data_IF_955011311606
#
_entry.id   IF_955011311606
#
_cell.length_a   1.000
_cell.length_b   1.000
_cell.length_c   1.000
_cell.angle_alpha   90.00
_cell.angle_beta   90.00
_cell.angle_gamma   90.00
#
_symmetry.space_group_name_H-M   'P 1'
#
loop_
_entity.id
_entity.type
_entity.pdbx_description
1 polymer ?
#
# COMPACT_ATOMS: atom_id res chain seq x y z
N UNK A 1 -13.62 5.91 -7.94
CA UNK A 1 -14.04 4.25 -7.40
C UNK A 1 -13.02 3.77 -8.44
N UNK A 2 -12.75 2.25 -7.69
CA UNK A 2 -11.62 1.54 -8.19
C UNK A 2 -12.22 0.13 -8.07
N UNK A 3 -12.45 -0.75 -9.85
CA UNK A 3 -12.89 -2.45 -10.22
C UNK A 3 -12.01 -2.78 -10.25
N UNK A 4 -11.62 -4.10 -9.24
CA UNK A 4 -11.01 -4.89 -9.99
C UNK A 4 -11.72 -6.20 -9.91
N UNK A 5 -11.43 -7.15 -11.25
CA UNK A 5 -12.38 -7.92 -12.24
C UNK A 5 -11.32 -9.06 -11.97
N UNK A 6 -11.28 -9.98 -11.48
CA UNK A 6 -11.26 -11.72 -11.87
C UNK A 6 -9.20 -11.60 -12.37
N UNK A 7 -8.61 -10.66 -11.32
CA UNK A 7 -7.69 -11.11 -11.18
C UNK A 7 -6.82 -12.39 -10.51
N UNK A 8 -5.79 -12.89 -11.14
CA UNK A 8 -5.47 -14.41 -11.75
C UNK A 8 -3.66 -13.89 -11.41
N UNK A 9 -2.98 -14.71 -10.56
CA UNK A 9 -1.77 -15.20 -11.05
C UNK A 9 -1.35 -16.54 -10.60
N UNK A 10 -0.50 -17.24 -11.27
CA UNK A 10 0.06 -18.51 -11.23
C UNK A 10 1.77 -17.98 -11.13
N UNK A 11 2.46 -19.07 -9.67
CA UNK A 11 3.79 -19.07 -10.19
C UNK A 11 4.10 -20.24 -10.25
N UNK A 12 4.95 -21.22 -11.21
CA UNK A 12 5.47 -22.55 -11.39
C UNK A 12 4.23 -23.59 -10.78
N UNK A 13 3.08 -23.17 -11.62
CA UNK A 13 2.00 -24.15 -11.53
C UNK A 13 0.93 -23.80 -10.40
N UNK A 14 1.69 -23.35 -9.24
CA UNK A 14 0.53 -23.00 -7.98
C UNK A 14 -0.07 -21.26 -8.73
N UNK A 15 -1.49 -21.91 -8.25
CA UNK A 15 -1.84 -20.73 -8.46
C UNK A 15 -2.12 -19.71 -6.63
N UNK A 16 -1.44 -18.19 -7.06
CA UNK A 16 -1.41 -17.45 -5.57
C UNK A 16 -2.37 -16.84 -5.50
N UNK A 17 -3.23 -16.33 -7.17
CA UNK A 17 -4.27 -14.89 -6.86
C UNK A 17 -4.79 -15.76 -7.82
N UNK A 18 -6.44 -16.66 -7.18
CA UNK A 18 -7.05 -16.92 -8.02
C UNK A 18 -8.87 -16.58 -8.04
N UNK A 19 -8.69 -15.75 -9.14
CA UNK A 19 -10.16 -14.68 -9.45
C UNK A 19 -10.32 -13.75 -8.83
N UNK A 20 -9.61 -12.91 -7.95
CA UNK A 20 -9.82 -11.59 -6.87
C UNK A 20 -11.05 -10.98 -7.89
N UNK A 21 -11.85 -10.31 -7.00
CA UNK A 21 -12.51 -9.08 -7.84
C UNK A 21 -12.50 -8.59 -6.30
N UNK A 22 -12.72 -7.03 -6.75
CA UNK A 22 -13.01 -6.06 -5.57
C UNK A 22 -13.48 -4.72 -5.91
N UNK A 23 -14.24 -4.10 -5.75
CA UNK A 23 -14.89 -2.85 -5.75
C UNK A 23 -14.02 -1.63 -4.31
N UNK A 24 -13.41 -0.72 -4.71
CA UNK A 24 -13.26 0.29 -3.57
C UNK A 24 -13.65 1.15 -3.92
N UNK A 25 -14.27 2.13 -2.63
CA UNK A 25 -14.76 3.64 -3.35
C UNK A 25 -13.63 5.13 -3.05
N UNK A 26 -13.83 5.36 -3.35
CA UNK A 26 -12.84 7.00 -3.10
C UNK A 26 -13.08 7.20 -1.40
N UNK A 27 -11.59 7.35 -0.96
CA UNK A 27 -11.60 7.51 0.23
C UNK A 27 -11.37 6.39 1.07
N UNK A 28 -11.77 5.09 0.71
CA UNK A 28 -12.16 4.09 1.17
C UNK A 28 -10.74 3.59 1.41
N UNK A 29 -10.10 2.87 3.21
CA UNK A 29 -9.12 2.06 3.21
C UNK A 29 -9.46 0.92 3.54
N UNK A 30 -9.41 -0.27 2.78
CA UNK A 30 -8.94 -1.30 2.80
C UNK A 30 -7.88 -2.19 3.25
N UNK A 31 -7.86 -3.13 4.05
CA UNK A 31 -7.38 -3.64 4.88
C UNK A 31 -6.89 -5.05 4.35
N UNK A 32 -6.07 -5.95 3.88
CA UNK A 32 -5.94 -7.17 3.64
C UNK A 32 -5.09 -7.67 3.99
N UNK A 33 -5.72 -8.86 5.21
CA UNK A 33 -5.00 -9.65 6.24
C UNK A 33 -5.00 -11.24 5.47
N UNK A 34 -4.24 -11.70 6.34
CA UNK A 34 -4.53 -13.28 6.07
C UNK A 34 -2.88 -13.76 6.24
N UNK A 35 -2.89 -15.27 6.29
CA UNK A 35 -1.19 -15.88 7.02
C UNK A 35 -0.51 -15.56 5.84
N UNK A 36 1.02 -15.64 6.31
CA UNK A 36 1.86 -16.10 5.30
C UNK A 36 2.08 -16.70 4.33
N UNK A 37 2.45 -16.24 2.75
CA UNK A 37 1.90 -16.86 2.05
C UNK A 37 0.09 -16.80 0.96
N UNK A 38 -0.50 -16.33 1.99
CA UNK A 38 -2.03 -16.13 1.20
C UNK A 38 -1.95 -15.46 -0.15
N UNK A 39 -0.72 -14.84 -0.83
CA UNK A 39 -1.17 -13.68 -1.93
C UNK A 39 -0.91 -12.37 -1.91
N UNK A 40 -1.05 -11.97 -0.52
CA UNK A 40 -1.37 -10.42 0.04
C UNK A 40 -0.44 -9.46 -0.79
N UNK A 41 0.92 -9.45 -0.38
CA UNK A 41 1.85 -8.35 -1.04
C UNK A 41 2.01 -8.73 -2.98
N UNK A 42 1.23 -10.23 -3.10
CA UNK A 42 1.32 -10.49 -5.09
C UNK A 42 -0.04 -9.81 -4.93
N UNK A 43 -0.46 -9.54 -4.65
CA UNK A 43 -2.21 -8.74 -5.16
C UNK A 43 -1.46 -7.25 -5.24
N UNK A 44 -1.52 -6.63 -4.28
CA UNK A 44 -0.64 -5.24 -4.19
C UNK A 44 0.71 -5.44 -5.54
N UNK A 45 1.36 -6.26 -5.83
CA UNK A 45 2.10 -6.14 -6.81
C UNK A 45 1.93 -6.03 -7.89
N UNK A 46 0.91 -7.34 -8.31
CA UNK A 46 0.27 -7.62 -9.72
C UNK A 46 -0.84 -6.27 -10.01
N UNK A 47 -1.48 -5.35 -8.95
CA UNK A 47 -2.10 -4.23 -9.45
C UNK A 47 -1.07 -3.10 -9.91
N UNK A 48 0.19 -3.03 -9.39
CA UNK A 48 0.88 -1.61 -9.74
C UNK A 48 1.83 -2.59 -11.17
N UNK A 49 1.36 -3.64 -11.30
CA UNK A 49 2.25 -4.46 -12.12
C UNK A 49 3.60 -4.33 -11.98
N UNK A 50 4.00 -4.75 -11.01
CA UNK A 50 5.44 -5.19 -10.47
C UNK A 50 5.64 -7.06 -10.70
N UNK A 51 4.22 -7.34 -10.46
CA UNK A 51 4.22 -8.65 -10.68
C UNK A 51 2.69 -8.62 -11.96
N UNK A 52 3.53 -9.32 -12.94
CA UNK A 52 2.63 -9.14 -14.22
C UNK A 52 1.65 -10.29 -13.67
N UNK A 53 0.20 -10.27 -13.40
CA UNK A 53 -0.90 -11.13 -13.64
C UNK A 53 -1.28 -11.66 -14.69
N UNK A 54 -1.32 -12.93 -14.40
CA UNK A 54 -2.08 -14.01 -15.88
C UNK A 54 -3.20 -13.23 -16.15
N UNK A 55 -4.28 -12.79 -15.41
CA UNK A 55 -5.31 -12.49 -16.36
C UNK A 55 -5.89 -11.50 -15.05
N UNK A 56 -7.01 -10.51 -15.77
CA UNK A 56 -8.09 -9.50 -14.68
C UNK A 56 -7.94 -8.32 -15.17
N UNK A 57 -8.99 -7.54 -14.71
CA UNK A 57 -8.84 -5.82 -15.09
C UNK A 57 -8.76 -5.17 -13.70
N UNK A 58 -7.96 -3.66 -14.01
CA UNK A 58 -8.81 -2.97 -13.51
C UNK A 58 -9.26 -1.63 -14.02
N UNK A 59 -10.51 -0.86 -13.03
CA UNK A 59 -10.76 0.31 -13.64
C UNK A 59 -10.41 1.44 -12.35
N UNK A 60 -9.67 2.55 -12.96
CA UNK A 60 -9.76 3.67 -11.72
C UNK A 60 -10.37 4.90 -12.15
N UNK A 61 -11.17 5.14 -11.87
CA UNK A 61 -12.07 6.72 -12.06
C UNK A 61 -11.98 6.86 -13.78
N UNK A 62 -13.31 5.47 -14.22
CA UNK A 62 -13.05 5.47 -16.05
C UNK A 62 -11.66 5.27 -16.60
N UNK A 63 -10.19 5.26 -16.42
CA UNK A 63 -9.28 4.21 -17.08
C UNK A 63 -9.61 2.70 -16.85
N UNK A 64 -9.00 2.62 -17.64
CA UNK A 64 -9.43 1.02 -17.78
C UNK A 64 -7.97 -0.14 -18.45
N UNK A 65 -7.98 -1.19 -17.96
CA UNK A 65 -6.89 -1.72 -17.82
C UNK A 65 -7.29 -3.17 -17.74
N UNK A 66 -6.47 -3.74 -19.49
CA UNK A 66 -6.81 -5.47 -19.39
C UNK A 66 -5.79 -5.76 -19.27
N UNK A 67 -5.43 -6.87 -17.78
CA UNK A 67 -3.57 -7.21 -17.73
C UNK A 67 -3.31 -8.25 -18.68
N UNK A 68 -4.37 -9.04 -19.33
CA UNK A 68 -3.92 -9.68 -20.35
C UNK A 68 -3.24 -9.39 -21.56
N UNK A 69 -3.44 -8.05 -21.78
CA UNK A 69 -3.05 -7.16 -22.92
C UNK A 69 -2.87 -5.84 -22.80
N UNK A 70 -2.07 -5.79 -21.73
CA UNK A 70 -1.69 -4.12 -21.25
C UNK A 70 -0.27 -3.70 -22.35
N UNK A 71 -0.41 -2.55 -22.86
CA UNK A 71 0.67 -1.66 -23.44
C UNK A 71 1.94 -1.15 -22.58
N UNK A 72 3.06 -0.99 -22.61
CA UNK A 72 3.55 -0.49 -22.04
C UNK A 72 3.11 1.23 -21.66
N UNK A 73 2.59 1.90 -22.19
CA UNK A 73 2.10 3.18 -22.33
C UNK A 73 1.15 3.29 -21.04
N UNK A 74 -0.09 1.80 -21.03
CA UNK A 74 -1.22 1.56 -19.69
C UNK A 74 0.00 1.18 -18.36
N UNK A 75 0.98 0.78 -18.93
CA UNK A 75 1.54 0.43 -17.06
C UNK A 75 2.24 1.90 -16.71
N UNK A 76 2.69 2.49 -17.48
CA UNK A 76 3.02 4.00 -17.19
C UNK A 76 1.91 4.67 -16.75
N UNK A 77 0.97 4.86 -17.23
CA UNK A 77 -0.37 5.51 -16.83
C UNK A 77 -1.13 4.98 -15.32
N UNK A 78 -0.68 3.70 -15.30
CA UNK A 78 -1.09 2.43 -14.21
C UNK A 78 -0.73 3.09 -12.81
N UNK A 79 1.09 2.93 -12.78
CA UNK A 79 1.65 3.41 -12.05
C UNK A 79 2.00 5.12 -11.60
N UNK A 80 0.91 5.87 -12.82
CA UNK A 80 0.64 7.21 -11.76
C UNK A 80 -0.18 7.37 -11.17
N UNK A 81 -1.20 6.79 -11.58
CA UNK A 81 -2.27 6.62 -10.50
C UNK A 81 -2.35 5.63 -9.11
N UNK A 82 -1.13 4.78 -8.99
CA UNK A 82 -1.14 3.92 -7.92
C UNK A 82 0.37 4.12 -7.65
N UNK A 83 0.35 4.83 -6.22
CA UNK A 83 1.59 4.69 -5.96
C UNK A 83 1.77 3.60 -4.45
N UNK A 84 3.24 3.18 -4.40
CA UNK A 84 3.42 1.79 -3.64
C UNK A 84 4.77 2.18 -2.51
N UNK A 85 4.22 2.24 -1.42
CA UNK A 85 5.48 1.83 -0.09
C UNK A 85 5.82 0.74 0.23
N UNK A 86 6.86 0.35 -0.06
CA UNK A 86 6.97 -1.36 0.09
C UNK A 86 7.61 -1.23 1.77
N UNK A 87 7.88 -2.51 2.44
CA UNK A 87 7.97 -2.63 3.81
C UNK A 87 9.29 -2.03 3.98
N UNK A 88 10.66 -2.67 3.18
CA UNK A 88 11.83 -2.00 2.41
C UNK A 88 11.49 -0.79 1.92
N UNK A 89 12.04 0.56 2.63
CA UNK A 89 12.01 1.91 2.34
C UNK A 89 12.02 2.25 0.67
N UNK A 90 12.98 1.47 0.24
CA UNK A 90 13.27 1.43 -1.31
C UNK A 90 13.78 3.36 -1.73
N UNK A 91 14.45 3.85 -0.48
CA UNK A 91 15.20 5.52 -0.88
C UNK A 91 16.10 5.56 -1.84
N UNK A 92 16.32 6.05 -2.83
CA UNK A 92 17.55 6.68 -3.35
C UNK A 92 18.56 6.90 -2.50
N UNK A 93 20.01 5.45 -2.27
CA UNK A 93 20.60 5.86 -1.17
C UNK A 93 21.64 7.25 -1.33
N UNK A 94 21.96 7.73 -2.61
CA UNK A 94 22.60 9.01 -2.87
C UNK A 94 21.73 10.16 -3.15
N UNK A 95 20.81 9.92 -2.40
CA UNK A 95 19.76 11.62 -2.78
C UNK A 95 19.07 11.59 -1.16
N UNK A 96 19.55 13.19 -0.91
CA UNK A 96 18.82 13.65 0.59
C UNK A 96 17.06 12.74 1.04
N UNK A 97 16.77 13.59 1.17
CA UNK A 97 15.24 13.15 2.09
C UNK A 97 14.25 13.97 1.01
N UNK A 98 14.41 14.96 0.92
CA UNK A 98 13.91 16.44 -0.21
C UNK A 98 14.38 15.58 -1.45
N UNK A 99 14.94 14.86 -1.91
CA UNK A 99 15.31 14.94 -3.43
C UNK A 99 14.88 13.50 -3.93
N UNK A 100 15.03 12.59 -2.71
CA UNK A 100 13.14 11.48 -2.71
C UNK A 100 12.09 11.79 -3.14
N UNK A 101 11.75 12.44 -2.48
CA UNK A 101 10.43 13.49 -2.93
C UNK A 101 10.24 13.80 -4.08
N UNK A 102 11.44 14.76 -4.25
CA UNK A 102 10.69 15.28 -5.57
C UNK A 102 10.99 14.42 -7.15
N UNK A 103 12.03 13.56 -7.38
CA UNK A 103 12.47 13.15 -8.04
C UNK A 103 11.09 12.47 -9.30
N UNK A 104 10.30 12.22 -8.29
CA UNK A 104 9.04 11.62 -9.42
C UNK A 104 8.32 12.89 -9.87
N UNK A 105 8.51 13.90 -9.02
CA UNK A 105 7.93 15.09 -9.73
C UNK A 105 8.88 15.77 -10.49
N UNK A 106 9.93 15.48 -10.68
CA UNK A 106 10.97 16.00 -11.79
C UNK A 106 10.40 15.11 -12.95
N UNK A 107 11.26 13.70 -12.67
CA UNK A 107 10.86 12.89 -13.79
C UNK A 107 10.23 12.56 -14.52
N UNK A 108 8.84 12.44 -14.33
CA UNK A 108 7.63 11.60 -14.03
C UNK A 108 6.37 12.63 -14.14
N UNK A 109 6.38 13.97 -13.17
CA UNK A 109 5.51 15.09 -13.62
C UNK A 109 6.02 16.31 -14.61
N UNK A 110 7.27 16.34 -14.60
CA UNK A 110 8.08 17.05 -15.52
C UNK A 110 7.59 18.58 -14.60
N UNK A 111 7.14 18.72 -13.81
CA UNK A 111 7.62 19.84 -12.69
C UNK A 111 8.65 20.74 -12.97
N UNK A 112 8.73 22.03 -12.67
CA UNK A 112 10.22 23.23 -12.47
C UNK A 112 10.70 22.71 -11.07
N UNK A 113 11.50 22.56 -10.77
CA UNK A 113 12.96 22.33 -9.13
C UNK A 113 12.32 23.15 -8.77
N UNK A 114 11.41 24.16 -8.05
CA UNK A 114 10.85 25.31 -7.71
C UNK A 114 9.68 24.62 -7.05
N UNK A 115 8.64 24.37 -8.06
CA UNK A 115 7.41 23.45 -7.74
C UNK A 115 7.72 22.52 -7.18
N UNK A 116 8.62 21.73 -7.38
CA UNK A 116 8.75 19.85 -7.06
C UNK A 116 9.10 20.20 -5.87
N UNK A 117 10.61 21.09 -5.36
CA UNK A 117 10.75 21.65 -3.76
C UNK A 117 9.56 22.39 -2.79
N UNK A 118 8.53 22.83 -3.56
CA UNK A 118 7.41 23.34 -2.68
C UNK A 118 6.56 22.10 -2.27
N UNK A 119 6.60 21.32 -3.13
CA UNK A 119 5.67 20.26 -3.10
C UNK A 119 6.00 19.10 -2.02
N UNK A 120 7.60 18.74 -2.28
CA UNK A 120 8.49 17.95 -1.10
C UNK A 120 8.91 18.31 0.23
N UNK A 121 8.53 19.62 0.40
CA UNK A 121 8.68 20.41 1.29
C UNK A 121 6.96 20.17 2.08
N UNK A 122 6.16 20.16 1.70
CA UNK A 122 4.42 20.52 2.37
C UNK A 122 4.72 19.21 2.65
N UNK A 123 4.92 17.67 1.87
CA UNK A 123 4.57 16.33 2.22
C UNK A 123 5.87 16.26 3.07
N UNK A 124 7.21 16.43 3.20
CA UNK A 124 7.97 16.11 4.49
C UNK A 124 7.63 16.50 5.75
N UNK A 125 6.86 17.89 5.91
CA UNK A 125 6.36 18.56 6.88
C UNK A 125 4.89 17.65 7.26
N UNK A 126 4.26 17.60 6.66
CA UNK A 126 3.19 16.68 6.52
C UNK A 126 3.57 15.13 7.80
N UNK A 127 4.50 14.47 7.49
CA UNK A 127 5.01 13.14 8.35
C UNK A 127 5.98 13.80 8.83
N UNK A 128 6.27 15.07 8.97
CA UNK A 128 6.95 15.60 10.51
C UNK A 128 8.75 15.24 10.15
N UNK A 129 9.16 15.52 9.36
CA UNK A 129 10.33 15.54 8.91
C UNK A 129 10.77 16.32 8.40
N UNK A 130 10.24 18.26 8.56
CA UNK A 130 10.61 19.15 8.13
C UNK A 130 12.46 19.43 8.67
N UNK A 131 13.27 18.65 9.54
CA UNK A 131 14.43 19.17 9.82
C UNK A 131 15.02 18.32 9.78
N UNK A 132 14.94 17.74 8.68
CA UNK A 132 14.98 16.10 8.16
C UNK A 132 15.48 16.34 6.48
N UNK A 133 14.79 17.64 6.04
CA UNK A 133 14.62 17.39 4.41
C UNK A 133 16.50 17.17 3.66
N UNK A 134 17.54 17.65 4.38
CA UNK A 134 18.63 17.61 4.14
C UNK A 134 19.80 16.48 4.26
N UNK A 135 18.63 15.20 4.76
CA UNK A 135 19.40 14.14 5.30
C UNK A 135 19.89 12.82 4.52
N UNK A 136 20.21 12.40 4.32
CA UNK A 136 20.70 11.24 3.14
C UNK A 136 19.99 10.14 4.12
N UNK A 137 19.08 8.76 3.47
CA UNK A 137 19.01 7.34 3.96
C UNK A 137 19.81 6.95 5.24
N UNK A 138 21.20 7.05 4.84
CA UNK A 138 22.55 6.54 5.64
C UNK A 138 21.95 7.28 7.17
N UNK A 139 21.65 8.32 7.54
CA UNK A 139 21.56 9.49 8.41
C UNK A 139 19.95 9.16 9.24
N UNK A 140 18.93 8.54 8.52
CA UNK A 140 17.58 8.24 9.13
C UNK A 140 17.29 7.19 10.02
N UNK A 141 16.67 7.48 10.88
CA UNK A 141 16.39 5.93 11.46
C UNK A 141 15.46 5.37 10.39
N UNK A 142 15.11 3.98 10.81
CA UNK A 142 13.86 3.35 10.05
C UNK A 142 12.68 3.66 9.84
N UNK A 143 11.96 4.34 10.83
CA UNK A 143 10.94 5.06 10.48
C UNK A 143 10.80 5.97 10.29
N UNK A 144 11.76 7.14 10.54
CA UNK A 144 11.91 8.16 9.65
C UNK A 144 12.31 8.26 7.81
N UNK A 145 13.18 7.10 7.44
CA UNK A 145 13.17 6.44 6.01
C UNK A 145 12.12 6.01 5.37
N UNK A 146 10.75 5.18 6.15
CA UNK A 146 9.60 5.07 6.08
C UNK A 146 8.67 6.39 5.56
N UNK A 147 8.37 7.58 6.84
CA UNK A 147 7.83 8.63 6.36
C UNK A 147 8.37 9.06 5.36
N UNK A 148 10.08 9.38 5.03
CA UNK A 148 10.34 10.01 3.30
C UNK A 148 9.71 9.01 2.51
N UNK A 149 9.44 7.87 2.16
CA UNK A 149 8.99 6.69 1.89
C UNK A 149 7.54 6.87 1.18
N UNK A 150 6.67 7.27 2.31
CA UNK A 150 5.49 7.72 2.21
C UNK A 150 4.97 9.08 1.51
N UNK A 151 6.32 9.76 2.11
CA UNK A 151 5.78 11.73 1.44
C UNK A 151 6.32 11.39 0.08
N UNK A 152 6.91 11.04 -0.39
CA UNK A 152 7.02 10.43 -2.09
C UNK A 152 6.21 10.12 -2.97
N UNK A 153 5.43 9.13 -1.88
CA UNK A 153 4.30 8.26 -2.14
C UNK A 153 3.29 9.50 -2.64
N UNK A 154 3.09 10.22 -1.77
CA UNK A 154 1.96 11.07 -1.35
C UNK A 154 1.86 12.02 -2.48
N UNK A 155 3.60 12.92 -2.82
CA UNK A 155 3.92 14.03 -3.41
C UNK A 155 3.26 13.57 -5.12
N UNK A 156 3.06 12.62 -5.52
CA UNK A 156 2.73 11.78 -6.68
C UNK A 156 1.01 12.32 -6.84
N UNK A 157 0.27 11.85 -6.00
CA UNK A 157 -0.97 12.37 -5.72
C UNK A 157 -1.92 11.47 -5.67
N UNK A 158 -1.31 10.06 -6.05
CA UNK A 158 -1.68 9.02 -6.71
C UNK A 158 -3.11 8.68 -6.43
N UNK A 159 -4.31 7.93 -7.23
CA UNK A 159 -5.26 7.89 -6.57
C UNK A 159 -5.59 6.73 -5.92
N UNK A 160 -4.53 5.64 -5.75
CA UNK A 160 -4.75 5.02 -4.44
C UNK A 160 -3.01 4.60 -4.15
N UNK A 161 -3.06 4.64 -3.11
CA UNK A 161 -1.81 4.35 -1.98
C UNK A 161 -1.89 2.68 -1.78
N UNK A 162 -0.89 1.90 -1.93
CA UNK A 162 -0.63 0.90 -1.71
C UNK A 162 0.72 0.83 -0.67
N UNK A 163 0.30 -0.13 0.36
CA UNK A 163 1.09 -0.33 1.43
C UNK A 163 1.10 -1.65 1.40
N UNK A 164 2.55 -2.18 1.45
CA UNK A 164 2.64 -3.68 1.72
C UNK A 164 3.43 -3.41 2.83
N UNK A 165 2.86 -3.77 4.02
CA UNK A 165 3.59 -4.07 5.92
C UNK A 165 4.40 -2.94 5.35
N UNK A 166 3.70 -1.52 5.59
CA UNK A 166 5.02 -0.54 5.91
C UNK A 166 5.57 -0.16 7.38
N UNK A 167 5.03 -1.62 8.25
CA UNK A 167 5.71 -1.06 9.45
C UNK A 167 7.00 -2.32 9.88
N UNK A 168 6.50 -3.57 9.06
CA UNK A 168 7.20 -5.19 9.67
C UNK A 168 8.57 -4.61 9.46
N UNK A 169 9.60 -3.87 8.99
CA UNK A 169 10.58 -4.13 9.03
C UNK A 169 10.95 -2.96 10.12
N UNK A 170 10.61 -2.18 11.01
CA UNK A 170 10.83 -1.60 11.59
C UNK A 170 10.94 -1.54 13.12
N UNK A 171 11.74 -1.21 14.14
CA UNK A 171 11.56 -1.67 15.81
C UNK A 171 10.54 -0.99 16.36
N UNK A 172 9.82 -1.99 17.39
CA UNK A 172 8.52 -1.13 17.79
C UNK A 172 8.43 0.33 18.25
N UNK A 173 9.40 0.66 18.39
CA UNK A 173 9.32 2.39 19.18
C UNK A 173 9.21 3.39 18.03
N UNK A 174 9.28 2.47 16.70
CA UNK A 174 9.38 3.53 16.06
C UNK A 174 8.19 3.28 15.02
N UNK A 175 7.09 2.25 15.05
CA UNK A 175 5.86 2.17 14.12
C UNK A 175 5.01 2.96 14.36
N UNK A 176 4.70 3.64 15.67
CA UNK A 176 3.55 4.42 16.27
C UNK A 176 3.81 5.70 15.16
N UNK A 177 4.79 6.46 14.69
CA UNK A 177 5.05 7.70 13.98
C UNK A 177 4.97 7.32 12.22
N UNK A 178 5.07 6.22 11.93
CA UNK A 178 4.66 5.66 10.70
C UNK A 178 3.05 5.56 11.17
N UNK A 179 3.06 4.95 11.34
CA UNK A 179 1.05 4.30 11.44
C UNK A 179 0.26 5.50 11.35
N UNK A 180 0.49 6.58 12.50
CA UNK A 180 0.12 7.94 12.79
C UNK A 180 0.27 8.75 11.27
N UNK A 181 1.17 8.56 10.36
CA UNK A 181 1.39 9.41 9.15
C UNK A 181 0.29 8.56 8.06
N UNK A 182 0.12 7.20 8.57
CA UNK A 182 -0.70 6.82 7.23
C UNK A 182 -2.00 6.92 7.72
N UNK A 183 -2.50 7.57 9.11
CA UNK A 183 -3.78 7.48 9.47
C UNK A 183 -4.15 8.93 9.09
N UNK A 184 -2.95 9.65 9.05
CA UNK A 184 -3.23 11.41 8.32
C UNK A 184 -3.52 11.26 7.74
N UNK A 185 -3.12 10.56 6.48
CA UNK A 185 -3.17 10.21 5.02
C UNK A 185 -4.82 9.70 4.74
N UNK A 186 -5.09 8.78 6.17
CA UNK A 186 -6.19 8.29 5.39
C UNK A 186 -7.39 9.38 5.70
N UNK A 187 -7.63 10.05 6.61
CA UNK A 187 -8.23 11.51 7.37
C UNK A 187 -8.22 12.12 6.36
N UNK A 188 -7.25 12.49 5.60
CA UNK A 188 -7.02 13.16 4.28
C UNK A 188 -7.91 12.97 2.85
N UNK A 189 -8.93 11.67 3.16
CA UNK A 189 -9.13 11.33 1.93
C UNK A 189 -8.29 10.22 0.93
N UNK A 190 -7.38 9.87 1.27
CA UNK A 190 -6.63 9.14 0.34
C UNK A 190 -7.26 7.15 0.22
N UNK A 191 -7.74 7.50 -0.60
CA UNK A 191 -7.95 5.77 -0.84
C UNK A 191 -6.62 4.98 -0.81
N UNK A 192 -7.01 3.82 -0.05
CA UNK A 192 -5.78 3.23 0.81
C UNK A 192 -5.98 0.87 0.36
N UNK A 193 -5.25 0.73 0.17
CA UNK A 193 -4.73 -1.05 0.31
C UNK A 193 -4.18 -1.19 1.17
N UNK A 194 -4.12 -1.65 1.83
CA UNK A 194 -3.03 -2.08 3.25
C UNK A 194 -2.78 -3.07 3.65
N UNK A 195 -1.47 -3.67 3.38
CA UNK A 195 -1.09 -5.20 4.38
C UNK A 195 -0.56 -4.75 5.34
N UNK A 196 -1.21 -5.07 6.50
CA UNK A 196 -0.27 -5.61 7.79
C UNK A 196 -0.64 -6.54 8.38
N UNK A 197 0.11 -6.99 9.61
CA UNK A 197 -0.11 -7.63 10.69
C UNK A 197 -0.54 -7.41 12.15
N UNK A 198 -0.57 -6.24 12.08
CA UNK A 198 -1.03 -5.38 13.00
C UNK A 198 -2.36 -5.23 13.23
N UNK A 199 -3.44 -5.86 13.90
CA UNK A 199 -4.91 -6.09 13.66
C UNK A 199 -5.15 -4.53 14.61
N UNK A 200 -4.27 -3.99 15.61
CA UNK A 200 -4.86 -2.99 16.30
C UNK A 200 -4.65 -1.30 15.50
N UNK A 201 -3.55 -1.40 14.63
CA UNK A 201 -3.81 -0.19 13.57
C UNK A 201 -4.92 -0.65 12.08
N UNK A 202 -4.91 -2.01 11.80
CA UNK A 202 -5.93 -2.17 10.96
C UNK A 202 -7.94 -1.90 11.73
N UNK A 203 -7.23 -2.12 12.95
CA UNK A 203 -8.56 -1.83 13.46
C UNK A 203 -9.25 -0.65 13.95
N UNK A 204 -8.16 0.58 13.64
CA UNK A 204 -7.87 1.64 13.97
C UNK A 204 -8.16 2.62 12.63
N UNK A 205 -7.74 2.07 11.59
CA UNK A 205 -7.17 3.04 10.10
C UNK A 205 -8.40 2.01 9.04
N UNK A 206 -8.41 1.23 9.03
CA UNK A 206 -9.43 0.33 8.00
C UNK A 206 -10.65 1.00 8.40
N UNK A 207 -10.92 0.91 6.50
CA UNK A 207 -13.26 1.29 6.87
C UNK A 207 -13.67 -0.43 6.76
N UNK A 208 -12.45 -1.19 5.92
CA UNK A 208 -13.22 -2.43 5.67
C UNK A 208 -11.70 -3.31 5.52
N UNK A 209 -12.12 -4.72 5.59
CA UNK A 209 -10.94 -5.50 6.01
C UNK A 209 -11.28 -6.85 5.14
N UNK A 210 -10.55 -7.18 4.18
CA UNK A 210 -10.41 -8.71 3.52
C UNK A 210 -9.62 -9.56 4.46
N UNK A 211 -10.16 -10.45 4.47
CA UNK A 211 -9.17 -12.11 4.97
C UNK A 211 -9.09 -12.84 3.95
N UNK A 212 -7.72 -12.59 3.51
CA UNK A 212 -7.34 -13.62 2.06
C UNK A 212 -6.33 -14.98 2.51
N UNK A 213 -6.77 -15.92 1.80
CA UNK A 213 -6.17 -17.52 1.65
C UNK A 213 -6.19 -18.06 0.74
N UNK A 214 -5.32 -18.75 0.77
CA UNK A 214 -4.93 -19.70 -0.97
C UNK A 214 -5.36 -19.10 -1.69
N UNK A 215 -5.17 -17.21 -2.23
CA UNK A 215 -5.51 -16.41 -3.22
C UNK A 215 -6.82 -16.54 -3.24
N UNK A 216 -7.79 -16.39 -2.77
CA UNK A 216 -9.20 -15.92 -2.24
C UNK A 216 -9.81 -15.28 -1.72
N UNK A 217 -10.38 -13.56 -1.55
CA UNK A 217 -11.13 -13.49 -0.63
C UNK A 217 -12.07 -14.93 0.24
N UNK A 218 -12.01 -14.56 1.45
CA UNK A 218 -12.53 -15.68 2.17
C UNK A 218 -14.00 -15.48 2.81
N UNK A 219 -13.50 -13.73 3.58
CA UNK A 219 -14.27 -13.06 4.26
C UNK A 219 -14.17 -11.78 4.06
N UNK A 220 -14.88 -10.42 3.88
CA UNK A 220 -15.13 -9.07 3.67
C UNK A 220 -16.03 -8.50 4.96
N UNK A 221 -15.77 -7.80 5.82
CA UNK A 221 -16.24 -6.97 6.53
C UNK A 221 -15.74 -5.75 7.24
N UNK A 222 -16.80 -4.83 7.94
CA UNK A 222 -15.99 -3.94 8.91
C UNK A 222 -15.26 -4.74 9.88
N UNK A 223 -13.97 -4.13 10.74
CA UNK A 223 -12.68 -4.28 10.96
C UNK A 223 -13.27 -5.14 12.63
N UNK A 224 -14.17 -4.55 12.93
CA UNK A 224 -14.99 -5.17 14.36
C UNK A 224 -15.44 -6.92 13.80
N UNK A 225 -16.67 -6.67 12.19
CA UNK A 225 -16.84 -7.60 12.19
C UNK A 225 -15.65 -9.23 12.06
N UNK A 226 -15.02 -8.55 11.09
CA UNK A 226 -13.54 -9.59 10.81
C UNK A 226 -12.68 -9.65 12.27
N UNK A 227 -12.92 -9.02 12.60
CA UNK A 227 -11.22 -9.24 14.08
C UNK A 227 -11.75 -10.13 15.02
N UNK A 228 -13.00 -9.38 15.66
CA UNK A 228 -13.66 -9.90 16.72
C UNK A 228 -14.96 -10.93 16.36
N UNK A 229 -15.56 -10.86 15.23
CA UNK A 229 -16.90 -11.71 15.22
C UNK A 229 -16.64 -12.05 14.00
N UNK A 230 -15.66 -13.36 13.35
CA UNK A 230 -15.31 -13.68 12.07
C UNK A 230 -16.49 -14.47 11.52
N UNK A 231 -17.14 -14.91 11.06
CA UNK A 231 -18.49 -16.12 10.18
C UNK A 231 -18.35 -17.30 10.03
N UNK A 232 -16.94 -16.67 9.04
CA UNK A 232 -15.99 -17.79 8.07
C UNK A 232 -15.28 -18.54 9.21
N UNK A 233 -14.95 -19.77 8.93
CA UNK A 233 -14.47 -20.81 10.04
C UNK A 233 -13.22 -20.56 9.55
N UNK A 234 -12.11 -20.34 8.80
CA UNK A 234 -10.73 -20.44 8.23
C UNK A 234 -10.61 -18.88 8.73
N UNK A 235 -11.34 -17.55 8.88
CA UNK A 235 -11.04 -16.49 9.16
C UNK A 235 -10.88 -16.84 11.18
N UNK A 236 -11.48 -17.55 11.35
CA UNK A 236 -11.92 -18.17 12.82
C UNK A 236 -10.37 -18.99 13.68
N UNK A 237 -10.00 -19.83 12.58
CA UNK A 237 -8.76 -20.29 13.00
C UNK A 237 -7.76 -19.94 12.61
N UNK A 238 -7.66 -18.65 11.68
CA UNK A 238 -6.71 -17.54 11.66
C UNK A 238 -6.52 -16.92 12.87
N UNK A 239 -7.19 -15.93 13.63
CA UNK A 239 -7.64 -15.34 14.62
C UNK A 239 -7.01 -15.65 15.84
N UNK A 240 -7.73 -17.44 15.77
CA UNK A 240 -7.48 -17.83 17.34
C UNK A 240 -5.81 -18.60 17.03
N UNK A 241 -5.20 -18.79 16.01
CA UNK A 241 -3.43 -19.08 15.76
C UNK A 241 -3.20 -17.67 16.16
N UNK A 242 -3.20 -16.33 15.20
CA UNK A 242 -2.52 -15.11 15.88
C UNK A 242 -3.22 -14.69 17.10
N UNK A 243 -3.87 -15.29 18.34
CA UNK A 243 -4.08 -14.56 19.44
C UNK A 243 -2.84 -15.59 20.22
N UNK A 244 -2.94 -17.00 19.60
CA UNK A 244 -1.69 -17.73 20.85
C UNK A 244 -0.72 -16.96 20.75
N UNK A 245 0.17 -16.02 19.18
CA UNK A 245 1.40 -16.03 18.82
C UNK A 245 1.58 -14.21 19.31
N UNK A 246 0.61 -13.92 19.65
CA UNK A 246 0.60 -12.47 19.97
C UNK A 246 -0.08 -11.94 21.36
N UNK A 247 -0.75 -12.47 21.99
CA UNK A 247 -1.40 -11.80 22.97
C UNK A 247 -1.00 -13.20 24.07
#
# INVERSE_FOLDING_TARGET
>A
MINISHLSKTFSGQKVLDDLSLDIQKGEVVALIGSSGAGKSTFLRSLNYLEQPDSGKITIDGFKVDFSRISKDEILLLRRKLAMVFQQFNLFSRRTALENVKEGLLVVKKLSDQEATKIAKEELAKVGLSDRENHYPRHLSGGQKQRVALARALAMKPDVLLLDEPTSALDPELVGEVEKSIADAAKSGQTMILVSHDMSFVAQVADRVLFLDKGKIIESGTPDEIIHHPKEERTKEFFASYKRTYM
#
